data_IF_122554682901
#
_entry.id   IF_122554682901
#
_cell.length_a   1.000
_cell.length_b   1.000
_cell.length_c   1.000
_cell.angle_alpha   90.00
_cell.angle_beta   90.00
_cell.angle_gamma   90.00
#
_symmetry.space_group_name_H-M   'P 1'
#
loop_
_entity.id
_entity.type
_entity.pdbx_description
1 polymer ?
#
# COMPACT_ATOMS: atom_id res chain seq x y z
N UNK A 1 3.83 7.02 -3.94
CA UNK A 1 4.24 6.71 -2.73
C UNK A 1 5.62 7.03 -2.70
N UNK A 2 6.46 6.25 -3.89
CA UNK A 2 8.01 6.14 -3.51
C UNK A 2 8.29 7.62 -3.55
N UNK A 3 8.35 8.65 -4.04
CA UNK A 3 8.66 9.90 -4.25
C UNK A 3 8.13 10.97 -3.03
N UNK A 4 6.91 10.74 -2.19
CA UNK A 4 6.17 12.08 -1.66
C UNK A 4 6.42 11.14 -0.30
N UNK A 5 4.97 9.91 -0.41
CA UNK A 5 4.22 9.70 1.53
C UNK A 5 5.07 9.22 2.00
N UNK A 6 6.08 8.14 1.38
CA UNK A 6 6.93 6.98 2.13
C UNK A 6 8.26 8.06 2.34
N UNK A 7 9.06 8.85 1.68
CA UNK A 7 10.04 9.84 2.26
C UNK A 7 9.67 10.66 3.52
N UNK A 8 8.22 11.21 3.22
CA UNK A 8 7.21 12.16 4.77
C UNK A 8 7.37 11.07 5.84
N UNK A 9 6.54 9.85 5.68
CA UNK A 9 5.98 9.14 7.24
C UNK A 9 7.74 8.75 7.36
N UNK A 10 8.79 8.72 6.75
CA UNK A 10 9.99 7.66 7.43
C UNK A 10 10.68 9.20 8.02
N UNK A 11 10.56 10.33 7.16
CA UNK A 11 11.13 11.48 8.26
C UNK A 11 10.13 11.98 9.24
N UNK A 12 8.94 12.06 9.29
CA UNK A 12 8.15 12.26 10.49
C UNK A 12 7.69 10.72 11.64
N UNK A 13 8.03 9.63 11.20
CA UNK A 13 7.64 8.58 11.99
C UNK A 13 8.51 7.50 11.31
N UNK A 14 9.98 7.01 11.63
CA UNK A 14 11.25 6.00 11.03
C UNK A 14 10.74 4.73 11.32
N UNK A 15 9.74 4.67 12.39
CA UNK A 15 9.36 3.82 13.31
C UNK A 15 8.05 2.91 12.74
N UNK A 16 7.02 3.61 12.47
CA UNK A 16 5.93 3.52 12.25
C UNK A 16 5.83 2.73 11.47
N UNK A 17 5.04 1.24 11.46
CA UNK A 17 4.58 0.27 10.31
C UNK A 17 3.43 1.16 9.16
N UNK A 18 3.20 0.81 8.19
CA UNK A 18 2.65 1.51 7.39
C UNK A 18 2.03 0.34 6.45
N UNK A 19 0.32 0.34 6.41
CA UNK A 19 -0.07 -0.60 5.32
C UNK A 19 -0.22 0.00 4.01
N UNK A 20 -0.23 -0.79 2.54
CA UNK A 20 -0.40 0.05 1.58
C UNK A 20 -1.73 -0.51 1.01
N UNK A 21 -2.77 0.61 1.13
CA UNK A 21 -4.46 0.35 0.55
C UNK A 21 -4.92 0.99 -1.07
N UNK A 22 -5.40 0.00 -1.39
CA UNK A 22 -5.72 -0.15 -2.71
C UNK A 22 -7.42 0.37 -2.64
N UNK A 23 -7.55 1.62 -2.82
CA UNK A 23 -8.75 1.90 -2.95
C UNK A 23 -9.52 1.76 -3.94
N UNK A 24 -11.09 1.97 -4.12
CA UNK A 24 -12.25 2.12 -5.26
C UNK A 24 -12.04 0.79 -6.13
N UNK A 25 -11.62 0.03 -6.04
CA UNK A 25 -11.10 -1.76 -6.68
C UNK A 25 -12.58 -1.93 -7.42
N UNK A 26 -13.82 -1.15 -6.96
CA UNK A 26 -14.99 -1.54 -8.15
C UNK A 26 -14.62 -1.18 -9.65
N UNK A 27 -13.79 0.10 -9.39
CA UNK A 27 -13.48 0.69 -10.65
C UNK A 27 -12.61 -0.19 -11.68
N UNK A 28 -11.64 -0.80 -11.23
CA UNK A 28 -11.30 -1.83 -12.13
C UNK A 28 -11.85 -2.53 -13.27
N UNK A 29 -12.75 -3.25 -13.50
CA UNK A 29 -14.05 -3.85 -14.02
C UNK A 29 -14.64 -2.62 -14.58
N UNK A 30 -14.79 -1.65 -14.21
CA UNK A 30 -16.38 -0.89 -14.65
C UNK A 30 -15.56 -0.05 -16.14
N UNK A 31 -16.38 -0.71 -17.02
CA UNK A 31 -15.87 -0.25 -18.56
C UNK A 31 -15.75 1.27 -18.60
N UNK A 32 -16.64 2.49 -17.97
CA UNK A 32 -16.67 3.75 -18.52
C UNK A 32 -15.49 4.36 -17.66
N UNK A 33 -14.44 3.60 -16.41
CA UNK A 33 -13.55 4.05 -16.41
C UNK A 33 -11.98 3.90 -17.11
N UNK A 34 -12.21 2.26 -17.76
CA UNK A 34 -11.16 1.92 -18.23
C UNK A 34 -11.15 2.73 -19.73
N UNK A 35 -12.40 3.11 -20.23
CA UNK A 35 -11.97 3.64 -21.70
C UNK A 35 -11.44 5.38 -20.75
N UNK A 36 -12.16 5.63 -20.04
CA UNK A 36 -11.52 7.11 -19.56
C UNK A 36 -9.90 6.66 -19.29
N UNK A 37 -10.04 5.93 -18.52
CA UNK A 37 -8.13 5.64 -18.10
C UNK A 37 -7.65 5.43 -19.82
N UNK A 38 -8.11 4.51 -20.69
CA UNK A 38 -7.27 4.35 -22.41
C UNK A 38 -7.17 5.68 -22.65
N UNK A 39 -8.16 6.60 -23.26
CA UNK A 39 -7.86 7.73 -23.69
C UNK A 39 -6.37 8.57 -22.77
N UNK A 40 -6.30 8.08 -21.32
CA UNK A 40 -5.16 8.58 -21.25
C UNK A 40 -3.72 8.38 -21.25
N UNK A 41 -3.69 6.91 -21.72
CA UNK A 41 -2.97 5.78 -22.27
C UNK A 41 -2.35 5.58 -20.83
N UNK A 42 -3.78 5.01 -20.18
CA UNK A 42 -3.43 4.84 -18.99
C UNK A 42 -4.37 3.69 -18.30
N UNK A 43 -4.11 2.97 -17.69
CA UNK A 43 -4.91 1.30 -17.07
C UNK A 43 -5.25 1.36 -15.66
N UNK A 44 -6.20 0.80 -14.81
CA UNK A 44 -6.52 0.12 -13.78
C UNK A 44 -5.56 -0.54 -13.24
N UNK A 45 -4.50 -0.16 -12.01
CA UNK A 45 -3.90 -0.73 -11.32
C UNK A 45 -3.66 -2.22 -10.77
N UNK A 46 -3.06 -3.20 -11.29
CA UNK A 46 -3.30 -4.34 -11.32
C UNK A 46 -2.79 -5.04 -9.78
N UNK A 47 -3.87 -5.99 -9.45
CA UNK A 47 -3.09 -6.08 -7.81
C UNK A 47 -1.90 -6.82 -7.54
N UNK A 48 -1.29 -7.24 -8.56
CA UNK A 48 0.08 -7.57 -8.39
C UNK A 48 1.22 -6.83 -8.70
N UNK A 49 0.68 -6.00 -9.45
CA UNK A 49 1.63 -4.66 -9.32
C UNK A 49 1.39 -3.54 -8.08
N UNK A 50 0.59 -3.36 -7.29
CA UNK A 50 0.42 -2.82 -5.50
C UNK A 50 1.19 -4.05 -5.37
N UNK A 51 1.00 -5.44 -5.13
CA UNK A 51 1.85 -6.06 -4.15
C UNK A 51 3.36 -5.88 -4.15
N UNK A 52 3.90 -5.85 -5.50
CA UNK A 52 5.47 -5.53 -5.84
C UNK A 52 5.85 -4.41 -5.11
N UNK A 53 5.15 -3.25 -5.22
CA UNK A 53 4.93 -2.09 -4.78
C UNK A 53 5.11 -2.28 -2.96
N UNK A 54 4.10 -2.45 -2.58
CA UNK A 54 4.06 -3.50 -1.14
C UNK A 54 5.56 -3.38 -0.69
N UNK A 55 5.83 -4.64 -1.60
CA UNK A 55 7.35 -5.58 -1.19
C UNK A 55 8.21 -4.28 -1.37
N UNK A 56 8.47 -3.30 -2.37
CA UNK A 56 9.44 -1.72 -2.52
C UNK A 56 10.03 -1.22 -1.41
N UNK A 57 8.12 -0.96 -1.27
CA UNK A 57 8.44 0.18 -0.15
C UNK A 57 8.78 -0.46 1.11
N UNK A 58 8.75 -1.72 1.29
CA UNK A 58 8.65 -1.90 2.58
C UNK A 58 7.49 -1.73 4.03
N UNK A 59 6.29 -1.59 3.04
CA UNK A 59 4.87 -1.97 3.72
C UNK A 59 5.09 -3.23 4.73
N UNK A 60 3.55 -3.24 5.16
CA UNK A 60 3.53 -4.38 6.31
C UNK A 60 2.59 -4.98 5.31
N UNK A 61 1.74 -5.01 5.00
CA UNK A 61 1.16 -5.36 4.05
C UNK A 61 0.28 -4.67 3.18
N UNK A 62 -0.11 -5.26 1.42
CA UNK A 62 -1.36 -4.65 1.08
C UNK A 62 -2.54 -5.14 1.34
N UNK A 63 -3.15 -3.80 0.99
CA UNK A 63 -5.05 -4.63 0.92
C UNK A 63 -5.50 -3.89 0.24
N UNK A 64 -6.82 -4.32 -0.29
CA UNK A 64 -7.78 -3.78 -1.12
C UNK A 64 -9.25 -3.41 -0.70
N UNK A 65 -9.80 -2.25 -0.92
CA UNK A 65 -11.13 -2.05 -0.16
C UNK A 65 -11.93 -1.21 -1.60
N UNK A 66 -13.17 -1.38 -1.06
CA UNK A 66 -14.26 -0.58 -2.46
C UNK A 66 -15.04 0.10 -1.47
N UNK A 67 -15.45 1.63 -0.92
CA UNK A 67 -16.64 1.80 -0.30
C UNK A 67 -17.71 1.59 -0.82
N UNK A 68 -17.76 1.60 -1.99
CA UNK A 68 -19.08 1.37 -2.61
C UNK A 68 -20.19 -0.12 -2.42
N UNK A 69 -18.58 -1.05 -2.69
CA UNK A 69 -19.66 -2.41 -2.47
C UNK A 69 -19.32 -2.94 -1.15
N UNK A 70 -18.66 -1.94 -0.35
CA UNK A 70 -18.46 -2.62 0.94
C UNK A 70 -17.24 -3.77 1.06
N UNK A 71 -17.08 -4.10 -0.21
CA UNK A 71 -15.94 -5.13 -0.48
C UNK A 71 -14.53 -4.64 0.31
N UNK A 72 -13.85 -5.38 1.48
CA UNK A 72 -12.45 -5.21 1.91
C UNK A 72 -12.26 -4.03 2.98
N UNK A 73 -13.61 -3.68 3.15
CA UNK A 73 -13.22 -2.45 4.59
C UNK A 73 -12.60 -3.29 5.95
N UNK A 74 -13.71 -3.76 6.04
CA UNK A 74 -13.54 -4.40 7.41
C UNK A 74 -11.96 -5.01 7.38
N UNK A 75 -11.46 -5.43 6.47
CA UNK A 75 -10.01 -5.96 6.65
C UNK A 75 -8.66 -4.93 6.57
N UNK A 76 -8.80 -4.04 6.15
CA UNK A 76 -8.56 -2.80 6.12
C UNK A 76 -8.26 -2.44 7.51
N UNK A 77 -9.50 -1.91 8.19
CA UNK A 77 -8.84 -1.56 9.47
C UNK A 77 -8.55 -3.01 10.37
N UNK A 78 -9.14 -3.79 10.69
CA UNK A 78 -8.64 -5.44 11.30
C UNK A 78 -7.13 -5.37 10.85
N UNK A 79 -6.73 -5.08 9.38
CA UNK A 79 -5.26 -5.16 9.63
C UNK A 79 -3.90 -4.04 10.26
N UNK A 80 -4.88 -2.74 10.19
CA UNK A 80 -4.20 -1.70 10.66
C UNK A 80 -4.29 -1.74 12.08
N UNK A 81 -5.33 -2.50 12.75
CA UNK A 81 -5.23 -3.06 14.54
C UNK A 81 -4.10 -3.77 14.62
N UNK A 82 -4.07 -4.56 14.14
CA UNK A 82 -2.70 -6.03 14.37
C UNK A 82 -1.80 -5.49 13.94
N UNK A 83 -1.35 -4.55 12.80
CA UNK A 83 -0.16 -3.98 12.46
C UNK A 83 0.31 -2.84 13.68
N UNK A 84 -1.05 -2.30 14.62
CA UNK A 84 -0.34 -1.65 15.34
C UNK A 84 0.12 -1.97 17.11
N UNK A 85 -1.00 -3.66 17.25
CA UNK A 85 -0.63 -4.22 18.60
C UNK A 85 0.23 -4.65 18.23
N UNK A 86 1.27 -5.64 16.81
CA UNK A 86 2.35 -6.35 16.69
C UNK A 86 2.64 -6.17 15.68
N UNK A 87 3.57 -5.14 16.32
CA UNK A 87 4.48 -4.15 14.92
C UNK A 87 5.36 -5.24 14.64
N UNK A 88 6.15 -4.91 13.02
CA UNK A 88 7.34 -5.75 13.02
C UNK A 88 8.07 -5.38 13.09
N UNK A 89 9.17 -6.30 13.75
CA UNK A 89 10.29 -6.28 14.35
C UNK A 89 11.59 -5.41 13.08
N UNK A 90 12.09 -4.06 13.27
CA UNK A 90 13.00 -3.30 12.82
C UNK A 90 14.14 -4.36 11.85
N UNK A 91 13.89 -4.62 11.37
CA UNK A 91 15.26 -5.79 10.59
C UNK A 91 16.62 -4.81 10.84
N UNK A 92 17.22 -5.28 11.73
CA UNK A 92 18.45 -4.79 12.30
C UNK A 92 19.55 -4.52 11.01
N UNK A 93 20.03 -3.08 11.23
CA UNK A 93 21.26 -2.97 9.55
C UNK A 93 22.55 -3.74 10.58
N UNK A 94 22.89 -4.52 9.92
CA UNK A 94 24.59 -4.94 10.51
C UNK A 94 25.00 -3.77 10.06
N UNK A 95 25.69 -2.81 10.72
CA UNK A 95 26.40 -1.60 10.71
C UNK A 95 28.00 -2.72 10.07
N UNK A 96 28.05 -2.37 9.28
CA UNK A 96 29.26 -3.19 8.38
C UNK A 96 30.13 -1.85 8.86
N UNK A 97 31.16 -2.20 10.36
CA UNK A 97 32.09 -0.94 10.05
C UNK A 97 33.32 -1.52 9.40
N UNK A 98 33.89 -0.66 8.32
CA UNK A 98 34.77 -0.50 8.01
C UNK A 98 35.67 -0.05 8.46
N UNK A 99 36.68 -0.81 9.12
CA UNK A 99 38.33 -0.07 9.55
C UNK A 99 39.43 0.09 8.66
#
# INVERSE_FOLDING_TARGET
MKEKWVPEITHHCPKTPFLLVGTQIDLRDDPSTIEKLAKNKQKPIAPETAEKLDQDLKAVKYVECSVLTQKGLRNVFDEAILTALEPPEPKKSHRCVLL
#
